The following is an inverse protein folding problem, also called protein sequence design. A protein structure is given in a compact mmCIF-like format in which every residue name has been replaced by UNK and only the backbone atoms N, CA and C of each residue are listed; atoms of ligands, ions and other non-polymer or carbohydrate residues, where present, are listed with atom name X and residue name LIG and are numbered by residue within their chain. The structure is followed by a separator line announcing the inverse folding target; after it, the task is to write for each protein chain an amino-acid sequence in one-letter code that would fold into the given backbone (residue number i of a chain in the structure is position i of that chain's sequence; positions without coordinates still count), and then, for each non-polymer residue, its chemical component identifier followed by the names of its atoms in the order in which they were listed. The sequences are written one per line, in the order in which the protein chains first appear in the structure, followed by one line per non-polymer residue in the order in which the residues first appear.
data_IF_447337602087
#
_entry.id   IF_447337602087
#
_cell.length_a   1.000
_cell.length_b   1.000
_cell.length_c   1.000
_cell.angle_alpha   90.00
_cell.angle_beta   90.00
_cell.angle_gamma   90.00
#
_symmetry.space_group_name_H-M   'P 1'
#
loop_
_entity.id
_entity.type
_entity.pdbx_description
1 polymer ?
#
# COMPACT_ATOMS: atom_id res chain seq x y z
N UNK A 1 -32.56 21.21 22.54
CA UNK A 1 -31.39 22.32 22.44
C UNK A 1 -30.60 21.80 23.30
N UNK A 2 -30.47 21.43 24.54
CA UNK A 2 -29.09 20.95 25.54
C UNK A 2 -28.96 19.68 25.05
N UNK A 3 -29.47 18.50 24.38
CA UNK A 3 -28.56 17.32 24.35
C UNK A 3 -27.96 17.28 22.89
N UNK A 4 -28.08 18.03 22.20
CA UNK A 4 -26.93 18.31 20.64
C UNK A 4 -25.94 18.67 21.27
N UNK A 5 -25.66 19.70 22.09
CA UNK A 5 -24.54 20.21 22.62
C UNK A 5 -23.88 19.60 23.34
N UNK A 6 -24.46 18.51 24.15
CA UNK A 6 -23.85 18.11 25.19
C UNK A 6 -23.08 16.96 24.53
N UNK A 7 -23.70 16.33 23.01
CA UNK A 7 -22.94 15.52 22.63
C UNK A 7 -21.87 15.95 21.27
N UNK A 8 -22.05 17.25 21.01
CA UNK A 8 -20.52 17.83 20.11
C UNK A 8 -19.39 17.87 21.13
N UNK A 9 -19.96 18.45 22.48
CA UNK A 9 -18.83 18.66 23.50
C UNK A 9 -18.07 17.11 23.27
N UNK A 10 -18.63 15.78 23.78
CA UNK A 10 -18.48 14.93 24.02
C UNK A 10 -17.73 14.17 22.99
N UNK A 11 -18.00 14.61 21.35
CA UNK A 11 -17.13 14.06 20.26
C UNK A 11 -16.00 14.65 20.25
N UNK A 12 -15.79 15.89 20.87
CA UNK A 12 -14.70 16.94 20.34
C UNK A 12 -13.52 16.62 22.07
N UNK A 13 -13.83 16.14 23.14
CA UNK A 13 -12.71 15.66 23.82
C UNK A 13 -12.82 14.27 23.38
N UNK A 14 -14.07 13.30 23.05
CA UNK A 14 -12.97 12.25 22.15
C UNK A 14 -12.18 11.55 21.30
N UNK A 15 -12.02 13.08 20.55
CA UNK A 15 -11.41 13.20 19.20
C UNK A 15 -10.07 13.23 19.81
N UNK A 16 -9.73 14.41 20.95
CA UNK A 16 -8.88 14.97 21.37
C UNK A 16 -8.00 13.14 22.41
N UNK A 17 -8.96 13.44 22.53
CA UNK A 17 -8.64 11.25 23.76
C UNK A 17 -8.34 10.47 23.05
N UNK A 18 -8.23 10.76 21.68
CA UNK A 18 -8.00 9.53 20.52
C UNK A 18 -6.66 9.88 20.39
N UNK A 19 -6.82 11.22 19.86
CA UNK A 19 -5.59 11.78 19.19
C UNK A 19 -4.09 11.55 20.05
N UNK A 20 -4.63 11.85 21.29
CA UNK A 20 -3.67 11.38 22.54
C UNK A 20 -3.22 9.83 23.11
N UNK A 21 -4.10 8.72 22.65
CA UNK A 21 -3.86 7.62 22.58
C UNK A 21 -3.24 7.28 21.69
N UNK A 22 -3.36 7.50 19.94
CA UNK A 22 -2.79 7.08 19.01
C UNK A 22 -0.87 7.43 19.59
N UNK A 23 -1.40 8.94 20.26
CA UNK A 23 0.52 9.42 20.60
C UNK A 23 1.31 8.89 21.73
N UNK A 24 0.24 8.39 22.89
CA UNK A 24 0.77 7.39 23.77
C UNK A 24 0.96 5.94 23.12
N UNK A 25 0.50 5.43 22.20
CA UNK A 25 0.28 3.70 21.77
C UNK A 25 1.58 4.44 20.82
N UNK A 26 2.06 5.19 20.14
CA UNK A 26 3.05 4.81 19.17
C UNK A 26 4.22 5.42 19.81
N UNK A 27 4.53 6.01 20.99
CA UNK A 27 5.60 6.30 21.74
C UNK A 27 6.17 5.06 22.95
N UNK A 28 5.04 4.23 23.13
CA UNK A 28 5.01 3.02 23.15
C UNK A 28 5.44 2.01 22.92
N UNK A 29 4.84 1.76 21.54
CA UNK A 29 5.32 0.49 20.21
C UNK A 29 6.37 1.41 19.68
N UNK A 30 7.12 2.39 19.51
CA UNK A 30 8.50 2.89 19.87
C UNK A 30 9.65 1.99 20.18
N UNK A 31 9.32 1.14 21.25
CA UNK A 31 9.73 0.28 21.57
C UNK A 31 10.51 -0.71 20.95
N UNK A 32 9.80 -0.25 19.25
CA UNK A 32 9.98 -1.41 18.43
C UNK A 32 10.38 -0.86 17.24
N UNK A 33 10.89 0.92 17.15
CA UNK A 33 11.50 1.13 16.33
C UNK A 33 11.29 1.48 14.86
N UNK A 34 10.10 2.18 14.82
CA UNK A 34 9.52 2.33 12.92
C UNK A 34 9.25 3.91 12.82
N UNK A 35 9.82 4.39 11.85
CA UNK A 35 9.14 5.72 11.61
C UNK A 35 8.24 5.68 10.47
N UNK A 36 7.09 6.92 10.73
CA UNK A 36 6.14 7.24 10.27
C UNK A 36 6.04 8.05 8.77
N UNK A 37 5.84 7.80 7.63
CA UNK A 37 5.97 8.36 6.26
C UNK A 37 5.80 9.47 6.44
N UNK A 38 5.90 10.59 5.44
CA UNK A 38 6.12 12.19 5.68
C UNK A 38 4.36 12.28 5.54
N UNK A 39 4.00 11.67 4.42
CA UNK A 39 2.58 12.23 4.50
C UNK A 39 1.58 12.46 5.87
N UNK A 40 2.08 11.35 6.65
CA UNK A 40 1.48 11.32 7.86
C UNK A 40 1.99 13.22 8.76
N UNK A 41 2.70 13.68 8.44
CA UNK A 41 2.87 14.61 9.22
C UNK A 41 2.18 15.79 9.03
N UNK A 42 1.95 16.22 7.47
CA UNK A 42 0.96 17.27 6.98
C UNK A 42 -0.36 17.23 7.50
N UNK A 43 -1.13 15.64 7.85
CA UNK A 43 -2.39 16.11 8.44
C UNK A 43 -2.06 16.42 9.90
N UNK A 44 -0.60 16.10 10.58
CA UNK A 44 -0.52 16.36 12.06
C UNK A 44 -0.87 18.31 12.17
N UNK A 45 -0.30 19.01 10.87
CA UNK A 45 -0.79 20.29 11.23
C UNK A 45 -1.89 21.16 10.13
N UNK A 46 -2.14 20.34 9.83
CA UNK A 46 -4.08 20.74 9.42
C UNK A 46 -4.82 20.57 10.71
N UNK A 47 -4.89 19.87 11.63
CA UNK A 47 -5.23 19.59 13.14
C UNK A 47 -4.74 21.00 13.72
N UNK A 48 -4.00 21.58 13.45
CA UNK A 48 -3.60 22.77 14.54
C UNK A 48 -4.25 23.89 14.22
N UNK A 49 -4.27 24.26 12.61
CA UNK A 49 -5.31 25.37 11.61
C UNK A 49 -6.54 25.34 12.56
N UNK A 50 -7.11 24.66 12.43
CA UNK A 50 -8.57 23.96 12.88
C UNK A 50 -8.67 24.36 13.86
N UNK A 51 -7.62 24.12 14.87
CA UNK A 51 -7.92 24.50 16.72
C UNK A 51 -7.98 25.84 16.84
N UNK A 52 -6.98 27.03 15.90
CA UNK A 52 -7.06 28.00 16.00
C UNK A 52 -7.95 29.02 15.29
N UNK A 53 -8.70 28.48 14.33
CA UNK A 53 -9.97 29.05 13.40
C UNK A 53 -11.07 28.76 15.09
N UNK A 54 -11.17 27.94 15.32
CA UNK A 54 -12.12 27.28 16.11
C UNK A 54 -12.51 28.26 17.56
N UNK A 55 -10.93 29.00 17.52
CA UNK A 55 -11.54 30.23 18.92
C UNK A 55 -11.50 31.75 18.44
N UNK A 56 -11.73 32.17 17.29
CA UNK A 56 -11.89 33.31 17.21
C UNK A 56 -13.47 34.05 16.56
N UNK A 57 -14.07 34.61 17.59
CA UNK A 57 -15.55 34.72 17.48
C UNK A 57 -15.95 35.72 16.32
N UNK A 58 -15.73 36.59 16.16
CA UNK A 58 -15.85 38.00 15.14
C UNK A 58 -16.10 38.09 13.83
N UNK A 59 -15.10 36.82 13.27
CA UNK A 59 -15.02 36.81 12.13
C UNK A 59 -16.51 35.85 10.86
N UNK A 60 -16.69 37.26 10.66
CA UNK A 60 -18.09 36.63 9.66
C UNK A 60 -18.04 35.67 8.21
N UNK A 61 -16.48 35.12 8.31
CA UNK A 61 -16.41 33.56 7.06
C UNK A 61 -15.97 32.55 7.70
N UNK A 62 -16.01 32.78 8.79
CA UNK A 62 -15.39 31.24 9.76
C UNK A 62 -16.04 30.16 9.31
N UNK A 63 -17.07 30.01 9.43
CA UNK A 63 -18.01 28.83 8.78
C UNK A 63 -17.35 27.99 7.22
N UNK A 64 -17.27 29.21 6.18
CA UNK A 64 -16.63 28.85 5.42
C UNK A 64 -15.22 28.51 5.26
N UNK A 65 -14.26 28.89 6.08
CA UNK A 65 -13.11 28.54 6.37
C UNK A 65 -12.27 27.11 7.13
N UNK A 66 -13.60 26.77 7.57
CA UNK A 66 -13.25 25.57 8.83
C UNK A 66 -13.88 24.48 7.57
N UNK A 67 -14.68 24.57 6.62
CA UNK A 67 -15.34 23.32 5.56
C UNK A 67 -14.52 23.02 4.81
N UNK A 68 -13.53 24.32 4.22
CA UNK A 68 -12.07 24.40 3.23
C UNK A 68 -11.03 23.17 3.67
N UNK A 69 -10.89 23.56 5.37
CA UNK A 69 -9.62 23.07 5.72
C UNK A 69 -9.64 21.41 6.53
N UNK A 70 -11.65 20.51 6.53
CA UNK A 70 -11.91 20.16 6.61
C UNK A 70 -11.48 19.27 5.47
N UNK A 71 -12.08 19.33 4.17
CA UNK A 71 -12.01 18.77 2.73
C UNK A 71 -10.56 18.14 2.79
N UNK A 72 -9.35 19.10 3.03
CA UNK A 72 -8.07 19.12 2.75
C UNK A 72 -7.34 17.87 3.57
N UNK A 73 -7.78 17.41 4.82
CA UNK A 73 -7.39 16.66 5.78
C UNK A 73 -8.39 15.45 4.98
N UNK A 74 -9.65 15.41 4.75
CA UNK A 74 -10.05 14.41 3.98
C UNK A 74 -9.38 13.44 2.78
N UNK A 75 -8.93 14.20 1.90
CA UNK A 75 -8.70 14.23 0.45
C UNK A 75 -7.05 14.10 0.96
N UNK A 76 -6.43 14.52 1.71
CA UNK A 76 -5.12 13.81 1.98
C UNK A 76 -5.18 12.19 3.09
N UNK A 77 -6.04 12.31 4.05
CA UNK A 77 -6.22 10.71 4.52
C UNK A 77 -7.16 10.07 3.15
N UNK A 78 -7.02 10.31 2.13
CA UNK A 78 -7.52 9.85 0.76
C UNK A 78 -6.46 9.52 0.29
N UNK A 79 -5.56 10.55 -0.08
CA UNK A 79 -4.72 10.01 -1.09
C UNK A 79 -3.14 9.41 -0.44
N UNK A 80 -3.03 9.86 0.72
CA UNK A 80 -1.64 9.26 1.52
C UNK A 80 -2.65 7.62 2.41
N UNK A 81 -3.70 7.50 2.12
CA UNK A 81 -4.26 6.39 1.65
C UNK A 81 -4.09 5.95 0.14
N UNK A 82 -3.92 6.41 -0.46
CA UNK A 82 -3.46 6.72 -1.61
C UNK A 82 -1.57 5.93 -1.68
N UNK A 83 -0.80 7.21 -2.32
CA UNK A 83 0.27 6.35 -2.62
C UNK A 83 0.21 5.16 -3.94
N UNK A 84 -0.82 5.11 -4.58
CA UNK A 84 -1.60 4.35 -3.91
C UNK A 84 -1.28 2.66 -3.55
N UNK A 85 -1.45 2.99 -1.61
CA UNK A 85 -1.52 2.12 -0.80
C UNK A 85 -2.04 1.42 -0.04
N UNK A 86 -3.53 2.05 -0.69
CA UNK A 86 -4.49 1.74 -0.07
C UNK A 86 -5.25 0.49 -0.91
N UNK A 87 -5.17 0.42 -1.85
CA UNK A 87 -5.46 -0.74 -2.80
C UNK A 87 -6.92 -1.27 -2.48
N UNK A 88 -7.55 -1.88 -2.68
CA UNK A 88 -8.55 -2.75 -2.77
C UNK A 88 -8.47 -3.22 -0.95
N UNK A 89 -9.40 -3.71 0.18
CA UNK A 89 -9.10 -3.75 1.21
C UNK A 89 -9.38 -5.12 1.17
N UNK A 90 -8.73 -6.52 2.16
CA UNK A 90 -8.52 -7.69 2.28
C UNK A 90 -10.17 -8.06 2.22
N UNK A 91 -10.42 -7.30 2.86
CA UNK A 91 -12.50 -7.62 2.87
C UNK A 91 -12.74 -7.55 2.02
N UNK A 92 -12.63 -7.19 0.91
CA UNK A 92 -13.39 -6.72 -0.03
C UNK A 92 -13.15 -7.49 -1.58
N UNK A 93 -11.75 -8.56 -1.43
CA UNK A 93 -11.02 -9.30 -2.21
C UNK A 93 -12.12 -10.67 -2.58
N UNK A 94 -12.24 -10.65 -3.61
CA UNK A 94 -12.72 -11.82 -4.82
C UNK A 94 -11.78 -13.12 -3.96
N UNK A 95 -12.17 -14.47 -3.90
CA UNK A 95 -12.12 -15.72 -3.35
C UNK A 95 -10.80 -16.17 -4.64
N UNK A 96 -9.42 -16.53 -4.13
CA UNK A 96 -8.25 -17.42 -4.69
C UNK A 96 -8.86 -18.01 -5.56
N UNK A 97 -8.63 -18.41 -7.01
CA UNK A 97 -9.04 -19.26 -7.68
C UNK A 97 -8.35 -20.53 -7.93
N UNK A 98 -8.61 -21.46 -7.03
CA UNK A 98 -8.04 -23.06 -6.87
C UNK A 98 -7.76 -23.84 -7.99
N UNK A 99 -8.10 -23.08 -9.40
CA UNK A 99 -7.87 -24.01 -10.20
C UNK A 99 -6.88 -23.43 -11.12
N UNK A 100 -6.30 -21.97 -11.40
CA UNK A 100 -5.78 -20.98 -11.62
C UNK A 100 -4.36 -20.33 -10.79
N UNK A 101 -3.38 -20.89 -10.60
CA UNK A 101 -2.78 -20.14 -9.26
C UNK A 101 -1.11 -19.44 -10.01
N UNK A 102 -1.22 -19.02 -8.87
CA UNK A 102 0.14 -18.39 -9.41
C UNK A 102 1.42 -18.15 -8.11
N UNK A 103 2.76 -18.30 -8.79
CA UNK A 103 3.83 -18.52 -7.94
C UNK A 103 4.79 -16.99 -8.17
N UNK A 104 5.44 -16.82 -7.06
CA UNK A 104 6.95 -16.06 -7.27
C UNK A 104 7.70 -16.41 -6.46
N UNK A 105 8.85 -16.48 -7.63
CA UNK A 105 10.09 -15.75 -6.60
C UNK A 105 10.78 -14.38 -6.67
N UNK A 106 11.38 -14.45 -5.83
CA UNK A 106 11.94 -13.42 -5.61
C UNK A 106 13.69 -13.59 -5.19
N UNK A 107 14.43 -12.24 -5.18
CA UNK A 107 15.75 -12.11 -4.82
C UNK A 107 15.71 -10.83 -3.79
N UNK A 108 16.31 -11.85 -2.61
CA UNK A 108 15.94 -10.79 -1.52
C UNK A 108 17.63 -10.60 -1.47
N UNK A 109 18.01 -8.84 -0.88
CA UNK A 109 19.25 -8.83 -0.43
C UNK A 109 19.91 -9.62 0.43
N UNK A 110 21.03 -9.71 -0.01
CA UNK A 110 21.99 -10.76 0.62
C UNK A 110 22.03 -12.02 1.35
N UNK A 111 20.98 -12.52 0.45
CA UNK A 111 20.09 -13.91 1.11
C UNK A 111 20.05 -14.65 -0.33
N UNK A 112 19.90 -14.06 -1.78
CA UNK A 112 19.73 -14.70 -3.25
C UNK A 112 18.42 -15.06 -3.80
N UNK A 113 18.15 -15.59 -4.44
CA UNK A 113 17.16 -16.34 -4.70
C UNK A 113 16.11 -17.30 -3.74
N UNK A 114 14.37 -17.11 -3.44
CA UNK A 114 14.11 -17.93 -2.97
C UNK A 114 13.66 -19.13 -3.59
N UNK A 115 13.12 -20.47 -3.10
CA UNK A 115 12.24 -21.14 -3.87
C UNK A 115 10.84 -20.14 -4.66
N UNK A 116 10.30 -20.97 -5.33
CA UNK A 116 8.89 -20.83 -6.18
C UNK A 116 8.12 -20.86 -4.42
N UNK A 117 7.08 -19.95 -4.73
CA UNK A 117 6.02 -19.72 -3.22
C UNK A 117 4.38 -19.65 -3.92
N UNK A 118 3.55 -20.39 -3.70
CA UNK A 118 2.60 -20.35 -4.24
C UNK A 118 1.89 -19.65 -3.55
N UNK A 119 0.73 -18.78 -4.61
CA UNK A 119 -0.53 -17.82 -3.94
C UNK A 119 -0.79 -18.96 -2.62
N UNK A 120 -1.15 -17.72 -1.42
CA UNK A 120 -1.19 -16.54 -1.50
C UNK A 120 0.49 -16.02 -0.30
N UNK A 121 1.06 -16.59 -0.35
CA UNK A 121 2.22 -16.82 0.64
C UNK A 121 3.42 -15.68 0.32
N UNK A 122 3.48 -15.11 1.72
CA UNK A 122 4.53 -13.96 1.54
C UNK A 122 6.02 -14.89 0.73
N UNK A 123 6.23 -14.40 0.05
CA UNK A 123 7.53 -13.63 -1.00
C UNK A 123 8.10 -13.22 -0.74
N UNK A 124 9.46 -13.14 0.40
CA UNK A 124 10.47 -12.27 0.54
C UNK A 124 10.66 -11.98 1.71
N UNK A 125 10.87 -10.87 2.34
CA UNK A 125 11.38 -11.17 4.49
C UNK A 125 10.78 -9.76 5.02
N UNK A 126 9.44 -9.71 4.68
CA UNK A 126 9.07 -8.42 5.26
C UNK A 126 9.26 -7.99 7.05
N UNK A 127 9.74 -6.50 6.87
CA UNK A 127 9.59 -6.14 8.26
C UNK A 127 11.07 -6.71 8.96
N UNK A 128 12.27 -7.08 7.85
CA UNK A 128 13.39 -7.27 7.88
C UNK A 128 14.05 -6.14 7.96
N UNK A 129 14.06 -5.11 7.02
CA UNK A 129 14.91 -4.20 7.11
C UNK A 129 15.50 -5.07 5.27
N UNK A 130 14.83 -5.92 4.87
CA UNK A 130 15.93 -6.33 3.37
C UNK A 130 14.71 -6.47 2.16
N UNK A 131 15.57 -5.71 1.20
CA UNK A 131 14.46 -5.44 0.04
C UNK A 131 14.84 -6.68 -0.50
N UNK A 132 13.88 -6.45 -2.38
CA UNK A 132 14.00 -7.31 -3.52
C UNK A 132 14.70 -6.35 -4.14
N UNK A 133 15.20 -7.20 -4.86
CA UNK A 133 16.14 -6.52 -6.16
C UNK A 133 15.33 -6.63 -7.67
N UNK A 134 14.82 -7.86 -7.55
CA UNK A 134 13.66 -8.47 -8.78
C UNK A 134 13.20 -9.82 -8.19
N UNK A 135 11.78 -10.38 -9.19
CA UNK A 135 11.04 -10.87 -9.01
C UNK A 135 10.62 -11.76 -10.49
N UNK A 136 10.50 -12.97 -10.02
CA UNK A 136 9.66 -13.53 -10.99
C UNK A 136 8.28 -14.36 -11.04
N UNK A 137 6.97 -14.51 -11.81
CA UNK A 137 5.39 -14.77 -11.76
C UNK A 137 5.69 -15.70 -12.58
N UNK A 138 4.59 -16.64 -12.46
CA UNK A 138 4.23 -17.46 -13.37
C UNK A 138 2.95 -18.42 -12.56
N UNK A 139 2.36 -18.48 -13.83
CA UNK A 139 0.74 -19.94 -13.33
C UNK A 139 1.14 -20.66 -13.67
N UNK A 140 1.09 -21.75 -12.44
CA UNK A 140 1.00 -22.88 -12.09
C UNK A 140 0.14 -23.67 -11.36
N UNK A 141 -0.72 -24.66 -12.05
CA UNK A 141 -0.26 -25.38 -12.77
C UNK A 141 -0.04 -24.54 -14.56
N UNK A 142 0.63 -24.65 -15.31
CA UNK A 142 0.36 -24.17 -16.41
C UNK A 142 -1.34 -24.45 -16.99
N UNK A 143 -1.76 -23.61 -17.97
CA UNK A 143 -3.00 -23.16 -17.77
C UNK A 143 -3.41 -22.62 -19.34
N UNK A 144 -4.21 -22.95 -20.20
CA UNK A 144 -3.90 -22.81 -21.65
C UNK A 144 -4.78 -21.30 -21.73
N UNK A 145 -4.34 -20.13 -22.16
CA UNK A 145 -4.77 -19.28 -23.00
C UNK A 145 -4.79 -18.27 -21.82
N UNK A 146 -4.23 -18.42 -20.66
CA UNK A 146 -4.08 -17.34 -19.02
C UNK A 146 -2.13 -17.75 -19.03
N UNK A 147 -1.71 -16.47 -19.09
CA UNK A 147 -0.93 -15.99 -18.85
C UNK A 147 -0.44 -14.32 -18.41
N UNK A 148 0.80 -14.17 -17.52
CA UNK A 148 0.75 -13.23 -16.65
C UNK A 148 2.23 -12.31 -17.22
N UNK A 149 1.65 -11.07 -17.07
CA UNK A 149 3.07 -10.29 -17.94
C UNK A 149 3.22 -9.27 -16.68
N UNK A 150 4.92 -8.75 -16.00
CA UNK A 150 5.06 -7.71 -15.15
C UNK A 150 6.03 -6.74 -15.49
N UNK A 151 6.28 -5.69 -14.30
CA UNK A 151 7.10 -5.08 -14.63
C UNK A 151 7.56 -4.55 -13.53
N UNK A 152 8.97 -3.65 -12.85
CA UNK A 152 9.06 -2.77 -11.84
C UNK A 152 9.88 -1.63 -11.93
N UNK A 153 9.58 -1.32 -10.88
CA UNK A 153 9.83 0.22 -10.51
C UNK A 153 11.35 0.25 -9.68
N UNK A 154 12.56 -0.20 -10.47
CA UNK A 154 13.95 0.26 -9.59
C UNK A 154 14.56 1.39 -9.08
N UNK A 155 15.12 1.46 -8.09
CA UNK A 155 15.98 2.87 -7.42
C UNK A 155 16.96 2.96 -8.61
N UNK A 156 17.25 4.17 -8.83
CA UNK A 156 18.13 4.62 -10.07
C UNK A 156 17.90 4.38 -11.01
N UNK A 157 17.43 3.13 -11.62
CA UNK A 157 17.43 2.65 -12.82
C UNK A 157 15.96 3.04 -13.30
N UNK A 158 14.76 3.00 -12.48
CA UNK A 158 13.47 3.46 -13.23
C UNK A 158 12.93 2.34 -13.65
N UNK A 159 11.70 2.84 -14.52
CA UNK A 159 10.73 1.77 -14.47
C UNK A 159 11.56 0.73 -15.83
N UNK A 160 11.27 -1.06 -15.35
CA UNK A 160 11.63 -2.15 -16.16
C UNK A 160 10.78 -1.92 -17.67
N UNK A 161 11.23 -2.45 -18.93
CA UNK A 161 10.39 -3.07 -19.40
C UNK A 161 9.24 -3.92 -18.77
N UNK A 162 8.14 -4.04 -19.53
CA UNK A 162 7.37 -5.57 -19.02
C UNK A 162 7.91 -6.95 -19.46
N UNK A 163 8.18 -7.70 -18.91
CA UNK A 163 8.52 -9.15 -19.03
C UNK A 163 7.55 -10.21 -18.87
N UNK A 164 7.41 -11.13 -19.63
CA UNK A 164 6.51 -12.34 -19.69
C UNK A 164 6.60 -13.21 -18.56
N UNK A 165 5.56 -13.99 -18.02
CA UNK A 165 5.55 -14.88 -17.28
C UNK A 165 6.67 -15.85 -17.51
N UNK A 166 7.58 -16.14 -16.23
CA UNK A 166 8.80 -17.22 -15.90
C UNK A 166 10.22 -16.44 -15.90
N UNK A 167 10.47 -15.45 -16.54
CA UNK A 167 10.86 -14.37 -16.83
C UNK A 167 11.61 -13.67 -16.05
N UNK A 168 12.76 -12.97 -15.52
CA UNK A 168 13.30 -12.47 -14.44
C UNK A 168 12.91 -10.86 -14.56
N UNK A 169 12.22 -10.38 -13.76
CA UNK A 169 12.30 -8.71 -13.83
C UNK A 169 13.08 -8.09 -12.49
N UNK A 170 13.90 -7.35 -12.53
CA UNK A 170 14.75 -7.00 -12.11
C UNK A 170 16.48 -6.70 -11.75
N UNK A 171 16.85 -6.98 -10.84
CA UNK A 171 18.08 -7.26 -10.89
C UNK A 171 19.00 -8.49 -9.36
N UNK A 172 20.15 -9.26 -9.87
CA UNK A 172 20.41 -9.85 -8.64
C UNK A 172 21.81 -9.39 -8.37
N UNK A 173 22.20 -9.34 -6.99
CA UNK A 173 23.65 -8.54 -6.33
C UNK A 173 24.19 -7.14 -6.92
N UNK A 174 23.02 -6.18 -7.70
CA UNK A 174 23.25 -5.27 -8.23
C UNK A 174 23.10 -3.92 -7.34
N UNK A 175 22.80 -4.53 -6.06
CA UNK A 175 22.18 -2.94 -4.92
C UNK A 175 21.17 -2.55 -5.80
N UNK A 176 20.04 -2.97 -6.01
CA UNK A 176 18.76 -2.08 -7.14
C UNK A 176 17.41 -2.66 -6.20
N UNK A 177 17.53 -1.80 -5.58
CA UNK A 177 15.73 -2.09 -4.72
C UNK A 177 14.59 -1.93 -5.52
N UNK A 178 13.50 -2.52 -5.70
CA UNK A 178 12.34 -2.46 -6.30
C UNK A 178 11.96 -1.54 -5.35
N UNK A 179 10.86 -0.25 -5.36
CA UNK A 179 9.89 0.45 -4.92
C UNK A 179 8.35 0.43 -5.46
N UNK A 180 8.18 -0.43 -6.31
CA UNK A 180 6.85 -0.86 -6.90
C UNK A 180 6.65 -1.89 -7.70
N UNK A 181 5.87 -2.63 -8.06
CA UNK A 181 5.58 -4.00 -8.86
C UNK A 181 4.40 -3.18 -9.83
N UNK A 182 4.38 -4.04 -11.15
CA UNK A 182 3.03 -4.16 -11.99
C UNK A 182 2.83 -5.54 -12.19
N UNK A 183 1.61 -6.05 -12.28
CA UNK A 183 1.27 -7.35 -12.82
C UNK A 183 -0.14 -6.82 -13.50
N UNK A 184 -0.06 -7.69 -14.55
CA UNK A 184 -1.28 -8.00 -15.43
C UNK A 184 -1.48 -9.28 -16.17
N UNK A 185 -2.87 -9.57 -16.70
CA UNK A 185 -2.91 -10.65 -17.38
C UNK A 185 -2.70 -10.22 -18.80
N UNK A 186 -1.47 -10.72 -19.38
CA UNK A 186 -1.24 -11.12 -20.80
C UNK A 186 -2.35 -11.81 -21.61
N UNK A 187 -2.81 -12.88 -21.13
CA UNK A 187 -3.94 -13.53 -22.05
C UNK A 187 -5.26 -13.84 -20.62
N UNK A 188 -6.24 -14.25 -20.89
CA UNK A 188 -6.72 -14.76 -19.92
C UNK A 188 -7.87 -13.50 -18.97
N UNK A 189 -7.59 -11.91 -18.99
CA UNK A 189 -8.21 -10.85 -19.15
C UNK A 189 -9.63 -10.92 -18.71
N UNK A 190 -10.58 -11.66 -19.78
CA UNK A 190 -11.92 -11.31 -19.70
C UNK A 190 -12.43 -12.11 -18.55
N UNK A 191 -11.63 -13.71 -18.28
CA UNK A 191 -12.07 -14.82 -17.17
C UNK A 191 -11.61 -14.41 -15.96
N UNK A 192 -10.21 -13.96 -15.90
CA UNK A 192 -9.44 -13.61 -14.53
C UNK A 192 -9.70 -12.22 -14.33
N UNK A 193 -9.20 -11.88 -12.97
CA UNK A 193 -8.32 -10.91 -12.40
C UNK A 193 -7.17 -11.06 -11.40
N UNK A 194 -5.98 -10.37 -11.64
CA UNK A 194 -4.72 -10.65 -11.01
C UNK A 194 -4.21 -9.84 -10.01
N UNK A 195 -4.74 -9.89 -8.25
CA UNK A 195 -4.26 -8.92 -7.49
C UNK A 195 -3.23 -9.13 -6.92
N UNK A 196 -2.41 -8.17 -6.31
CA UNK A 196 -0.79 -8.09 -5.73
C UNK A 196 -0.98 -7.53 -4.69
N UNK A 197 0.05 -7.44 -3.43
CA UNK A 197 0.39 -6.59 -2.51
C UNK A 197 1.84 -6.54 -2.62
N UNK A 198 2.80 -5.13 -1.79
CA UNK A 198 3.68 -5.37 -1.41
C UNK A 198 3.93 -4.97 0.16
N UNK A 199 4.89 -5.87 0.76
CA UNK A 199 5.43 -4.92 1.92
C UNK A 199 6.69 -3.66 1.58
N UNK A 200 6.38 -2.61 2.24
CA UNK A 200 7.13 -1.78 2.16
C UNK A 200 7.76 -1.82 3.52
N UNK A 201 8.95 -0.80 3.38
CA UNK A 201 9.82 -0.88 4.41
C UNK A 201 9.34 0.26 4.85
N UNK A 202 9.35 0.21 6.70
CA UNK A 202 8.94 1.06 7.60
C UNK A 202 7.80 1.61 7.35
N UNK A 203 6.65 0.52 6.46
CA UNK A 203 5.52 1.20 6.03
C UNK A 203 4.15 0.03 6.64
N UNK A 204 4.89 -1.67 5.90
CA UNK A 204 4.28 -2.34 6.32
C UNK A 204 3.52 -2.89 5.21
N UNK A 205 2.34 -3.50 5.36
CA UNK A 205 1.48 -4.44 3.68
C UNK A 205 1.06 -2.59 3.29
N UNK A 206 0.91 -2.87 1.56
CA UNK A 206 -0.01 -2.06 1.12
C UNK A 206 -1.48 -2.82 1.11
N UNK A 207 -2.11 -2.21 0.53
CA UNK A 207 -3.37 -2.97 0.27
C UNK A 207 -3.20 -3.64 -1.17
N UNK A 208 -4.24 -4.38 -1.53
CA UNK A 208 -4.12 -4.80 -2.96
C UNK A 208 -4.52 -4.25 -4.24
N UNK A 209 -3.70 -4.26 -5.17
CA UNK A 209 -3.74 -4.09 -6.51
C UNK A 209 -3.73 -5.24 -7.43
N UNK A 210 -4.58 -4.62 -8.74
CA UNK A 210 -5.39 -5.56 -9.53
C UNK A 210 -5.27 -5.06 -11.17
N UNK A 211 -4.52 -5.78 -11.73
CA UNK A 211 -4.92 -5.38 -13.75
C UNK A 211 -3.78 -4.46 -14.06
N UNK A 212 -2.67 -4.16 -14.34
CA UNK A 212 -1.71 -3.26 -14.12
C UNK A 212 -1.40 -1.83 -13.39
N UNK A 213 -2.48 -2.19 -12.32
CA UNK A 213 -2.38 -0.70 -11.53
C UNK A 213 -0.76 -0.48 -10.77
N UNK A 214 -0.26 0.05 -9.99
CA UNK A 214 0.63 0.11 -9.79
C UNK A 214 0.28 0.08 -8.49
N UNK A 215 1.93 -1.21 -7.27
CA UNK A 215 1.38 -1.45 -6.11
C UNK A 215 3.15 -1.29 -5.86
N UNK A 216 2.77 -0.27 -4.89
CA UNK A 216 4.34 0.52 -3.95
C UNK A 216 4.40 1.93 -4.52
N UNK A 217 5.71 2.64 -4.21
CA UNK A 217 5.93 3.56 -4.65
C UNK A 217 7.27 4.40 -5.62
N UNK A 218 7.02 5.61 -6.04
CA UNK A 218 8.37 5.80 -7.39
C UNK A 218 8.99 7.28 -6.66
N UNK A 219 10.41 6.80 -6.35
CA UNK A 219 11.26 7.28 -5.65
C UNK A 219 10.68 7.94 -4.05
N UNK A 220 10.19 7.46 -3.50
CA UNK A 220 10.01 7.53 -1.95
C UNK A 220 10.92 6.28 -1.22
N UNK A 221 11.86 6.43 -2.15
CA UNK A 221 13.15 5.52 -1.26
C UNK A 221 12.50 4.29 -0.10
N UNK A 222 11.09 4.26 -0.56
CA UNK A 222 10.64 2.41 0.04
C UNK A 222 10.80 1.41 -0.21
N UNK A 223 11.30 0.67 -0.08
CA UNK A 223 11.96 -0.35 -0.09
C UNK A 223 10.74 -1.43 -0.67
N UNK A 224 10.48 -2.00 -1.51
CA UNK A 224 9.79 -3.59 -1.46
C UNK A 224 10.76 -4.45 -0.85
N UNK A 225 10.05 -5.18 0.43
CA UNK A 225 10.65 -6.50 1.21
C UNK A 225 10.26 -7.48 0.76
N UNK A 226 8.75 -7.58 0.31
CA UNK A 226 7.98 -8.64 0.01
C UNK A 226 7.12 -8.54 -0.78
N UNK A 227 6.09 -9.58 -1.45
CA UNK A 227 5.36 -9.70 -2.39
C UNK A 227 4.51 -10.72 -2.23
N UNK A 228 3.25 -9.99 -2.10
CA UNK A 228 2.13 -11.73 -2.63
C UNK A 228 1.01 -11.04 -4.07
N UNK A 229 0.77 -12.57 -4.17
CA UNK A 229 0.31 -12.42 -5.71
C UNK A 229 -1.11 -13.29 -5.47
N UNK A 230 -2.23 -13.05 -6.21
CA UNK A 230 -3.12 -14.66 -6.84
C UNK A 230 -3.94 -14.12 -7.78
N UNK A 231 -4.37 -14.96 -8.29
CA UNK A 231 -5.50 -14.83 -9.49
C UNK A 231 -6.95 -15.43 -8.61
N UNK A 232 -7.79 -14.27 -9.43
CA UNK A 232 -9.68 -14.77 -9.00
C UNK A 232 -10.56 -14.77 -10.53
N UNK A 233 -11.63 -15.55 -10.42
CA UNK A 233 -12.26 -15.55 -11.59
C UNK A 233 -12.94 -15.02 -11.24
N UNK A 234 -13.22 -13.59 -12.96
CA UNK A 234 -14.12 -12.71 -12.94
C UNK A 234 -15.73 -13.52 -12.71
N UNK A 235 -16.93 -12.71 -11.81
CA UNK A 235 -17.98 -13.32 -11.84
C UNK A 235 -18.58 -12.49 -12.89
N UNK A 236 -19.27 -13.05 -13.83
CA UNK A 236 -19.96 -13.45 -15.30
C UNK A 236 -21.39 -12.80 -14.60
#
# INVERSE_FOLDING_TARGET
MADSLDRSANLTESFETVARCCERYFLSATGSGTPLGPQFVRVIRAFGEIAAATSSSGDPNRALRLSILREKVEAYLQGFMRGDLAGESSATLPEPSQLVQAEALVHVQDRGDTSWRPQLSECGTGGTGRRLEGFALRVNPPTEGISLRYKAHLSVKGDTSWVDQGDYCGTRGQNRRLEAIWVELAEGANRFDVYYSAHLCRFGWTGWFKNGQMCGTRGEYRQVEAIKVFLAAKRA
#
